data_IF_715876745447
#
_entry.id   IF_715876745447
#
_cell.length_a   1.000
_cell.length_b   1.000
_cell.length_c   1.000
_cell.angle_alpha   90.00
_cell.angle_beta   90.00
_cell.angle_gamma   90.00
#
_symmetry.space_group_name_H-M   'P 1'
#
loop_
_entity.id
_entity.type
_entity.pdbx_description
1 polymer ?
#
# COMPACT_ATOMS: atom_id res chain seq x y z
N UNK A 1 14.90 -5.02 25.02
CA UNK A 1 13.61 -4.62 24.46
C UNK A 1 13.91 -6.08 23.59
N UNK A 2 13.15 -6.98 23.24
CA UNK A 2 12.71 -8.16 22.95
C UNK A 2 12.43 -7.91 21.45
N UNK A 3 13.35 -7.98 20.32
CA UNK A 3 12.40 -7.70 18.91
C UNK A 3 11.39 -8.86 18.94
N UNK A 4 10.19 -8.21 18.55
CA UNK A 4 9.50 -9.48 18.39
C UNK A 4 9.57 -10.17 17.50
N UNK A 5 9.48 -11.16 17.17
CA UNK A 5 9.88 -11.56 15.58
C UNK A 5 8.98 -11.58 14.84
N UNK A 6 8.88 -11.11 13.36
CA UNK A 6 7.96 -11.07 12.21
C UNK A 6 6.91 -12.17 12.21
N UNK A 7 5.62 -11.65 12.16
CA UNK A 7 5.29 -12.37 12.04
C UNK A 7 5.68 -12.89 10.45
N UNK A 8 5.35 -14.35 10.28
CA UNK A 8 5.14 -14.91 8.87
C UNK A 8 4.12 -15.05 8.18
N UNK A 9 3.68 -14.65 7.00
CA UNK A 9 2.51 -14.80 6.32
C UNK A 9 2.82 -15.91 5.32
N UNK A 10 1.64 -16.75 5.07
CA UNK A 10 2.08 -17.33 4.37
C UNK A 10 0.82 -16.68 3.11
N UNK A 11 1.17 -16.16 1.91
CA UNK A 11 0.80 -15.03 1.16
C UNK A 11 0.64 -16.08 -0.30
N UNK A 12 -0.15 -15.77 -1.32
CA UNK A 12 -0.03 -16.02 -2.63
C UNK A 12 1.39 -15.43 -3.43
N UNK A 13 2.20 -15.95 -4.24
CA UNK A 13 3.45 -15.20 -4.49
C UNK A 13 2.43 -13.60 -5.29
N UNK A 14 3.14 -12.40 -5.50
CA UNK A 14 2.25 -11.11 -6.08
C UNK A 14 3.08 -10.39 -6.70
N UNK A 15 3.01 -10.21 -8.32
CA UNK A 15 3.84 -8.96 -9.00
C UNK A 15 3.98 -7.63 -7.18
N UNK A 16 4.85 -7.33 -7.42
CA UNK A 16 5.26 -6.19 -6.55
C UNK A 16 4.56 -4.90 -7.70
N UNK A 17 3.75 -4.24 -6.97
CA UNK A 17 3.11 -3.09 -8.09
C UNK A 17 4.36 -2.25 -7.50
N UNK A 18 4.23 -0.96 -8.25
CA UNK A 18 5.81 0.28 -8.23
C UNK A 18 5.73 0.27 -7.18
N UNK A 19 7.50 0.51 -6.76
CA UNK A 19 7.44 1.62 -5.88
C UNK A 19 6.89 2.92 -5.86
N UNK A 20 6.37 3.43 -5.26
CA UNK A 20 6.59 5.30 -5.90
C UNK A 20 7.58 5.53 -6.18
N UNK A 21 7.45 6.34 -7.01
CA UNK A 21 8.73 6.87 -6.73
C UNK A 21 9.14 7.67 -5.51
N UNK A 22 10.64 7.67 -4.74
CA UNK A 22 10.97 8.28 -3.85
C UNK A 22 10.99 9.76 -4.32
N UNK A 23 10.03 10.33 -4.40
CA UNK A 23 10.11 12.11 -4.05
C UNK A 23 11.09 12.32 -3.58
N UNK A 24 12.57 12.51 -3.76
CA UNK A 24 13.69 12.82 -3.50
C UNK A 24 13.67 14.22 -3.53
N UNK A 25 12.53 14.90 -3.54
CA UNK A 25 12.46 16.39 -4.36
C UNK A 25 10.72 17.23 -3.80
N UNK A 26 10.75 16.44 -3.26
CA UNK A 26 9.06 16.71 -3.20
C UNK A 26 8.70 18.44 -2.64
N UNK A 27 9.13 18.80 -3.35
CA UNK A 27 8.31 20.14 -3.21
C UNK A 27 6.78 19.28 -3.54
N UNK A 28 6.31 18.60 -2.83
CA UNK A 28 4.84 18.24 -3.11
C UNK A 28 3.80 19.46 -3.05
N UNK A 29 3.43 20.00 -4.32
CA UNK A 29 2.41 20.69 -4.38
C UNK A 29 0.98 20.05 -3.70
N UNK A 30 1.10 20.19 -2.59
CA UNK A 30 -0.58 19.56 -1.93
C UNK A 30 -1.44 20.81 -2.65
N UNK A 31 -1.81 20.49 -3.93
CA UNK A 31 -2.90 21.15 -4.65
C UNK A 31 -4.46 20.68 -4.02
N UNK A 32 -4.92 21.89 -4.03
CA UNK A 32 -6.21 21.98 -3.40
C UNK A 32 -7.35 21.38 -4.07
N UNK A 33 -7.16 21.01 -5.42
CA UNK A 33 -8.43 19.95 -5.92
C UNK A 33 -7.71 19.03 -7.15
N UNK A 34 -7.28 17.89 -7.09
CA UNK A 34 -7.25 16.37 -7.01
C UNK A 34 -8.31 16.07 -8.12
N UNK A 35 -8.02 15.85 -9.74
CA UNK A 35 -9.18 15.14 -10.23
C UNK A 35 -8.66 13.69 -10.35
N UNK A 36 -9.11 13.19 -9.67
CA UNK A 36 -8.65 11.60 -9.69
C UNK A 36 -8.53 10.48 -11.28
N UNK A 37 -9.66 10.93 -11.57
CA UNK A 37 -10.26 10.76 -13.34
C UNK A 37 -8.73 11.06 -14.29
N UNK A 38 -8.65 12.22 -14.10
CA UNK A 38 -7.55 12.77 -14.92
C UNK A 38 -6.51 12.61 -14.39
N UNK A 39 -6.03 12.59 -13.36
CA UNK A 39 -4.65 11.54 -12.90
C UNK A 39 -4.50 10.53 -12.96
N UNK A 40 -5.59 9.30 -13.13
CA UNK A 40 -5.60 8.22 -13.78
C UNK A 40 -5.68 8.14 -14.91
N UNK A 41 -6.02 9.11 -16.21
CA UNK A 41 -6.16 8.88 -17.29
C UNK A 41 -4.48 9.01 -18.03
N UNK A 42 -4.03 9.88 -17.00
CA UNK A 42 -2.26 10.86 -18.02
C UNK A 42 -1.35 9.77 -17.20
N UNK A 43 -1.94 8.75 -16.11
CA UNK A 43 -0.79 8.17 -15.70
C UNK A 43 -0.89 6.26 -16.48
N UNK A 44 -1.95 6.18 -16.95
CA UNK A 44 -2.21 5.29 -17.88
C UNK A 44 -2.64 3.55 -16.92
N UNK A 45 -2.35 2.99 -17.61
CA UNK A 45 -3.17 1.28 -17.38
C UNK A 45 -1.79 0.70 -16.55
N UNK A 46 -0.41 1.14 -16.48
CA UNK A 46 0.01 0.57 -15.47
C UNK A 46 0.25 0.55 -14.37
N UNK A 47 0.89 -0.37 -13.27
CA UNK A 47 0.42 0.05 -12.17
C UNK A 47 1.28 1.16 -11.66
N UNK A 48 0.99 1.76 -10.94
CA UNK A 48 1.20 3.57 -10.52
C UNK A 48 1.09 3.24 -8.94
N UNK A 49 2.18 4.48 -8.20
CA UNK A 49 1.66 5.52 -7.11
C UNK A 49 1.66 6.75 -7.23
N UNK A 50 0.94 7.12 -6.68
CA UNK A 50 0.68 9.03 -7.01
C UNK A 50 0.72 9.39 -5.65
N UNK A 51 1.52 9.92 -4.84
CA UNK A 51 1.46 11.03 -3.74
C UNK A 51 0.39 12.37 -3.90
N UNK A 52 -0.45 12.31 -3.21
CA UNK A 52 -1.58 13.55 -3.75
C UNK A 52 -1.77 14.72 -2.74
N UNK A 53 -1.24 14.09 -1.16
CA UNK A 53 -1.31 15.18 -0.16
C UNK A 53 -0.14 14.57 0.78
N UNK A 54 0.90 15.59 1.13
CA UNK A 54 2.23 15.07 2.12
C UNK A 54 2.14 16.30 2.61
N UNK A 55 2.09 16.20 4.15
CA UNK A 55 2.44 17.19 5.24
C UNK A 55 3.17 16.60 6.39
N UNK A 56 3.43 16.96 7.56
CA UNK A 56 3.96 16.65 8.73
C UNK A 56 3.13 15.41 9.45
N UNK A 57 2.15 15.43 8.87
CA UNK A 57 0.50 14.47 10.13
C UNK A 57 0.40 13.45 9.06
N UNK A 58 0.42 13.76 8.09
CA UNK A 58 -0.27 12.61 6.89
C UNK A 58 0.44 12.80 5.44
N UNK A 59 0.11 11.39 4.90
CA UNK A 59 0.87 10.53 3.36
C UNK A 59 -0.60 10.39 2.85
N UNK A 60 -0.88 11.06 1.60
CA UNK A 60 -2.37 10.65 0.81
C UNK A 60 -1.59 9.90 0.29
N UNK A 61 -2.08 8.64 -0.67
CA UNK A 61 -1.54 8.22 -2.15
C UNK A 61 -2.22 7.49 -2.68
N UNK A 62 -2.74 7.79 -4.06
CA UNK A 62 -3.29 7.48 -4.60
C UNK A 62 -2.98 6.32 -5.50
N UNK A 63 -3.24 4.75 -5.33
CA UNK A 63 -2.20 3.30 -5.91
C UNK A 63 -3.61 2.98 -6.65
N UNK A 64 -3.26 2.78 -8.04
CA UNK A 64 -3.48 1.77 -8.99
C UNK A 64 -2.83 0.59 -9.51
N UNK A 65 -3.64 -0.31 -9.39
CA UNK A 65 -2.57 -1.72 -9.44
C UNK A 65 -3.54 -2.91 -10.20
N UNK A 66 -3.24 -3.39 -11.69
CA UNK A 66 -3.37 -4.40 -12.48
C UNK A 66 -4.22 -5.60 -11.88
N UNK A 67 -4.78 -6.32 -12.67
CA UNK A 67 -5.61 -7.76 -11.82
C UNK A 67 -4.54 -8.31 -11.25
N UNK A 68 -4.19 -9.38 -10.30
CA UNK A 68 -3.22 -9.77 -9.79
C UNK A 68 -2.10 -9.22 -9.03
N UNK A 69 -1.79 -8.09 -9.67
CA UNK A 69 -0.56 -7.02 -8.58
C UNK A 69 -0.99 -6.54 -7.34
N UNK A 70 -0.11 -6.47 -6.59
CA UNK A 70 -0.26 -5.81 -5.39
C UNK A 70 1.21 -5.62 -4.61
N UNK A 71 0.71 -5.41 -3.33
CA UNK A 71 2.10 -4.88 -2.56
C UNK A 71 3.10 -6.33 -2.44
N UNK A 72 3.95 -5.74 -1.42
CA UNK A 72 5.08 -6.60 -0.57
C UNK A 72 4.14 -6.62 0.39
N UNK A 73 4.18 -8.18 1.37
CA UNK A 73 3.98 -7.87 2.69
C UNK A 73 4.85 -7.20 3.21
N UNK A 74 3.77 -6.41 4.25
CA UNK A 74 4.56 -5.49 5.44
C UNK A 74 3.54 -5.34 6.35
N UNK A 75 4.28 -4.23 7.38
CA UNK A 75 3.75 -3.83 8.65
C UNK A 75 4.35 -2.56 9.07
N UNK A 76 3.56 -1.56 9.69
CA UNK A 76 3.77 -0.57 10.20
C UNK A 76 4.18 -0.43 11.83
N UNK A 77 5.30 -0.01 12.35
CA UNK A 77 5.41 -0.08 13.97
C UNK A 77 4.63 1.39 14.63
N UNK A 78 4.80 2.17 13.93
CA UNK A 78 4.39 3.67 14.40
C UNK A 78 2.86 4.23 14.07
N UNK A 79 2.23 3.74 13.22
CA UNK A 79 1.07 4.24 12.73
C UNK A 79 0.22 3.32 12.04
N UNK A 80 -1.15 3.19 12.09
CA UNK A 80 -2.07 2.41 11.66
C UNK A 80 -2.54 3.04 10.01
N UNK A 81 -2.71 2.15 9.68
CA UNK A 81 -3.06 2.63 8.13
C UNK A 81 -4.54 2.23 7.45
N UNK A 82 -4.92 2.68 6.58
CA UNK A 82 -6.01 2.70 6.21
C UNK A 82 -6.77 3.37 4.78
N UNK A 83 -7.45 2.98 4.06
CA UNK A 83 -7.25 2.80 2.70
C UNK A 83 -9.42 3.18 1.93
N UNK A 84 -9.52 4.10 1.67
CA UNK A 84 -10.75 3.91 0.51
C UNK A 84 -10.59 3.20 -0.87
N UNK A 85 -11.41 2.35 -1.06
CA UNK A 85 -11.72 1.71 -2.35
C UNK A 85 -12.20 2.66 -3.25
N UNK A 86 -11.87 2.85 -4.54
CA UNK A 86 -12.17 3.99 -4.99
C UNK A 86 -12.82 3.50 -6.67
N UNK A 87 -12.43 1.91 -7.03
CA UNK A 87 -12.29 1.66 -8.53
C UNK A 87 -12.04 0.29 -7.56
N UNK A 88 -12.54 -1.13 -8.48
CA UNK A 88 -12.15 -2.61 -8.79
C UNK A 88 -12.68 -3.19 -7.12
N UNK A 89 -11.79 -4.38 -6.96
CA UNK A 89 -11.77 -5.47 -5.67
C UNK A 89 -10.18 -5.49 -5.56
N UNK A 90 -10.39 -5.83 -3.96
CA UNK A 90 -9.25 -5.91 -3.49
C UNK A 90 -9.18 -6.53 -2.35
N UNK A 91 -8.35 -7.19 -2.04
CA UNK A 91 -8.35 -8.44 -0.97
C UNK A 91 -7.34 -7.90 -0.03
N UNK A 92 -7.23 -8.08 1.30
CA UNK A 92 -6.32 -7.93 2.11
C UNK A 92 -5.90 -9.17 2.79
N UNK A 93 -4.40 -10.07 2.98
CA UNK A 93 -4.42 -10.67 3.61
C UNK A 93 -3.42 -10.30 5.03
N UNK A 94 -4.13 -10.64 6.05
CA UNK A 94 -3.40 -9.70 7.76
C UNK A 94 -2.80 -11.16 8.24
N UNK A 95 -2.00 -10.81 8.97
CA UNK A 95 -1.35 -11.72 10.25
C UNK A 95 -2.70 -12.40 11.08
N UNK A 96 -2.70 -13.27 11.36
CA UNK A 96 -3.15 -14.05 11.85
C UNK A 96 -4.33 -14.62 10.76
N UNK A 97 -4.51 -14.81 9.47
CA UNK A 97 -5.23 -16.07 9.05
C UNK A 97 -6.55 -14.93 8.43
N UNK A 98 -6.79 -13.47 9.01
CA UNK A 98 -7.78 -12.62 8.20
C UNK A 98 -7.84 -12.42 7.16
N UNK A 99 -9.08 -12.96 6.04
CA UNK A 99 -8.98 -11.89 4.78
C UNK A 99 -10.03 -11.49 4.72
N UNK A 100 -9.65 -9.86 4.01
CA UNK A 100 -10.67 -8.72 3.75
C UNK A 100 -11.09 -8.63 2.30
N UNK A 101 -12.04 -9.22 1.74
CA UNK A 101 -12.41 -8.37 0.37
C UNK A 101 -13.48 -6.87 0.76
N UNK A 102 -12.87 -6.21 -0.59
CA UNK A 102 -13.49 -4.61 -0.35
C UNK A 102 -13.44 -4.45 -1.83
N UNK A 103 -14.50 -3.97 -1.85
CA UNK A 103 -14.93 -3.14 -3.66
C UNK A 103 -14.96 -1.45 -3.28
N UNK A 104 -15.07 -0.82 -4.08
CA UNK A 104 -15.71 0.25 -4.57
C UNK A 104 -16.44 1.01 -3.21
N UNK A 105 -15.92 1.74 -2.77
CA UNK A 105 -16.56 2.44 -1.79
C UNK A 105 -16.62 1.87 0.21
N UNK A 106 -15.48 0.42 0.00
CA UNK A 106 -15.24 0.08 1.05
C UNK A 106 -14.45 0.99 2.07
N UNK A 107 -14.26 1.18 3.07
CA UNK A 107 -13.11 1.80 3.85
C UNK A 107 -12.23 0.17 4.78
N UNK A 108 -11.43 0.11 4.22
CA UNK A 108 -10.27 -0.88 5.21
C UNK A 108 -9.55 -0.08 6.08
N UNK A 109 -9.30 -0.77 7.50
CA UNK A 109 -8.50 -0.25 8.75
C UNK A 109 -7.14 -1.68 8.98
N UNK A 110 -6.09 -1.05 9.11
CA UNK A 110 -5.39 -2.30 9.70
C UNK A 110 -4.04 -1.22 10.52
N UNK A 111 -4.78 -1.62 11.80
CA UNK A 111 -3.51 -1.19 12.78
C UNK A 111 -2.32 -1.74 13.21
N UNK A 112 -1.53 -1.00 13.37
CA UNK A 112 0.28 -1.37 13.46
C UNK A 112 0.62 -2.48 14.11
N UNK A 113 1.69 -2.71 13.53
CA UNK A 113 1.77 -3.75 13.80
C UNK A 113 1.50 -5.67 13.12
N UNK A 114 0.43 -4.78 12.59
CA UNK A 114 -0.32 -6.13 11.44
C UNK A 114 0.31 -6.34 9.78
N UNK A 115 0.99 -7.55 10.34
CA UNK A 115 1.31 -7.38 8.45
C UNK A 115 0.23 -7.78 7.79
N UNK A 116 0.27 -6.58 6.49
CA UNK A 116 -0.57 -6.97 5.80
C UNK A 116 0.05 -7.03 4.03
N UNK A 117 -0.51 -7.70 3.68
CA UNK A 117 -0.68 -8.01 1.63
C UNK A 117 -1.75 -7.57 0.83
N UNK A 118 -2.06 -6.67 0.58
CA UNK A 118 -2.59 -6.26 -0.54
C UNK A 118 -2.90 -6.42 -1.79
N UNK A 119 -3.56 -7.19 -2.56
CA UNK A 119 -3.95 -7.46 -4.31
C UNK A 119 -5.02 -7.26 -4.78
N UNK A 120 -4.72 -7.14 -6.05
CA UNK A 120 -6.16 -6.83 -7.14
C UNK A 120 -6.86 -8.08 -7.10
N UNK A 121 -8.07 -7.86 -6.68
CA UNK A 121 -8.85 -9.37 -6.95
C UNK A 121 -9.67 -9.10 -8.34
N UNK A 122 -10.40 -10.31 -9.02
CA UNK A 122 -10.85 -9.96 -10.26
C UNK A 122 -10.37 -10.23 -11.49
N UNK A 123 -10.68 -9.15 -12.13
CA UNK A 123 -10.40 -8.89 -13.59
C UNK A 123 -10.62 -7.62 -14.18
N UNK A 124 -10.20 -6.60 -13.28
CA UNK A 124 -10.37 -5.06 -13.61
C UNK A 124 -9.15 -4.84 -12.22
N UNK A 125 -8.51 -3.49 -13.35
CA UNK A 125 -7.86 -2.74 -12.01
C UNK A 125 -8.48 -2.13 -10.92
N UNK A 126 -7.48 -2.40 -9.83
CA UNK A 126 -8.46 -1.38 -8.66
C UNK A 126 -7.64 -0.35 -8.68
N UNK A 127 -8.11 0.76 -7.83
CA UNK A 127 -7.70 2.09 -7.29
C UNK A 127 -8.23 2.04 -5.94
N UNK A 128 -7.05 2.99 -5.07
CA UNK A 128 -7.36 2.67 -4.03
C UNK A 128 -6.61 4.08 -3.26
N UNK A 129 -6.96 4.39 -2.40
CA UNK A 129 -6.75 5.69 -1.53
C UNK A 129 -6.49 5.49 0.13
N UNK A 130 -4.67 5.64 0.31
CA UNK A 130 -3.87 5.20 0.94
C UNK A 130 -3.78 6.60 1.92
N UNK A 131 -3.80 5.98 3.24
CA UNK A 131 -3.36 7.02 4.22
C UNK A 131 -2.72 6.63 5.47
N UNK A 132 -1.36 7.57 5.51
CA UNK A 132 -0.60 6.70 6.17
C UNK A 132 0.44 8.13 7.23
N UNK A 133 0.61 8.07 8.08
CA UNK A 133 1.82 9.26 8.88
C UNK A 133 3.07 8.87 8.10
N UNK A 134 3.81 10.01 8.33
CA UNK A 134 5.41 10.28 8.29
C UNK A 134 5.76 9.71 9.23
N UNK A 135 7.25 9.33 8.76
CA UNK A 135 7.79 9.17 7.92
C UNK A 135 7.68 7.74 6.79
N UNK A 136 5.89 6.76 7.44
CA UNK A 136 5.66 6.00 6.64
C UNK A 136 6.77 4.68 6.30
N UNK A 137 7.02 4.55 7.60
CA UNK A 137 8.06 3.42 7.58
C UNK A 137 7.57 1.95 7.66
N UNK A 138 8.13 1.20 6.13
CA UNK A 138 7.59 0.06 5.60
C UNK A 138 8.62 -1.06 6.47
N UNK A 139 7.85 -2.32 7.13
CA UNK A 139 8.89 -3.19 8.09
C UNK A 139 8.77 -4.26 6.82
N UNK A 140 9.11 -4.93 6.11
CA UNK A 140 8.66 -6.21 5.06
C UNK A 140 9.02 -7.44 5.91
N UNK A 141 7.77 -7.87 5.74
CA UNK A 141 7.58 -9.68 5.97
C UNK A 141 8.94 -10.43 5.34
N UNK A 142 9.38 -11.47 5.60
CA UNK A 142 9.97 -12.43 5.06
C UNK A 142 8.81 -13.33 4.13
N UNK A 143 9.29 -13.86 2.82
CA UNK A 143 8.12 -14.58 1.84
C UNK A 143 8.76 -15.74 1.23
N UNK A 144 8.82 -16.73 1.71
CA UNK A 144 9.08 -17.99 0.98
C UNK A 144 9.09 -18.06 -0.37
N UNK A 145 7.51 -17.67 -0.78
CA UNK A 145 6.90 -17.76 -1.78
C UNK A 145 7.76 -16.75 -3.20
N UNK A 146 7.93 -15.49 -2.61
CA UNK A 146 8.33 -14.35 -3.24
C UNK A 146 10.42 -14.04 -3.02
N UNK A 147 10.55 -15.10 -2.49
CA UNK A 147 12.12 -15.05 -2.35
C UNK A 147 12.59 -14.02 -1.71
N UNK A 148 11.89 -12.62 -0.63
CA UNK A 148 12.37 -11.77 0.22
C UNK A 148 12.43 -12.31 1.21
N UNK A 149 13.62 -11.57 1.37
CA UNK A 149 14.20 -11.43 2.96
C UNK A 149 14.17 -10.92 3.92
N UNK A 150 13.85 -10.76 5.42
CA UNK A 150 13.82 -9.33 6.29
C UNK A 150 14.59 -8.82 6.02
N UNK A 151 15.03 -7.84 5.06
CA UNK A 151 15.55 -6.44 4.90
C UNK A 151 15.74 -5.40 5.78
N UNK A 152 15.16 -5.39 7.21
CA UNK A 152 14.64 -4.84 7.48
C UNK A 152 14.09 -3.44 6.97
N UNK A 153 14.31 -2.04 8.21
CA UNK A 153 13.08 -1.27 7.71
C UNK A 153 13.56 -0.73 6.22
N UNK A 154 12.18 -0.25 5.62
CA UNK A 154 12.61 1.01 4.70
C UNK A 154 11.43 2.05 4.35
N UNK A 155 12.06 3.08 4.90
CA UNK A 155 11.53 4.22 4.84
C UNK A 155 10.93 4.52 3.44
N UNK A 156 9.56 5.29 3.14
CA UNK A 156 9.08 5.48 1.55
C UNK A 156 9.86 6.84 2.01
N UNK A 157 10.85 7.52 1.40
CA UNK A 157 11.35 8.48 1.31
C UNK A 157 10.30 9.16 -0.09
N UNK A 158 9.74 10.58 0.26
CA UNK A 158 9.09 10.71 -0.55
C UNK A 158 9.62 11.22 -1.53
#
# INVERSE_FOLDING_TARGET
MTDAAHPTLTISHVVEGPIPPTAANATWPNVLHTRVAELAAELGPAAWAKRVIADERQLVTLISSPPGTGNRPHWHRDFDEWWVVMAGRLVWELTGGTVLHAGTGDIVWVPRGTVHHIRTEGAERSLRLAVAMPPATHYFSPCEQCGFTDDGPREWRA
#
